data_IF_764890383531
#
_entry.id   IF_764890383531
#
_cell.length_a   1.000
_cell.length_b   1.000
_cell.length_c   1.000
_cell.angle_alpha   90.00
_cell.angle_beta   90.00
_cell.angle_gamma   90.00
#
_symmetry.space_group_name_H-M   'P 1'
#
loop_
_entity.id
_entity.type
_entity.pdbx_description
1 polymer ?
#
# COMPACT_ATOMS: atom_id res chain seq x y z
N UNK A 1 -15.13 -15.77 20.27
CA UNK A 1 -14.66 -16.62 19.15
C UNK A 1 -13.77 -15.90 18.26
N UNK A 2 -12.19 -16.66 18.57
CA UNK A 2 -10.90 -15.98 18.03
C UNK A 2 -10.76 -17.09 16.69
N UNK A 3 -10.76 -16.37 15.42
CA UNK A 3 -10.17 -16.63 14.51
C UNK A 3 -8.77 -17.32 14.19
N UNK A 4 -9.00 -18.42 14.95
CA UNK A 4 -7.29 -19.20 14.67
C UNK A 4 -7.20 -19.61 13.26
N UNK A 5 -7.81 -19.22 12.44
CA UNK A 5 -7.38 -19.30 10.82
C UNK A 5 -7.12 -18.43 9.99
N UNK A 6 -5.62 -17.81 10.54
CA UNK A 6 -5.32 -16.97 9.38
C UNK A 6 -3.85 -16.46 9.74
N UNK A 7 -3.10 -16.96 10.77
CA UNK A 7 -1.61 -16.52 11.02
C UNK A 7 -0.75 -16.99 9.88
N UNK A 8 0.18 -16.23 9.28
CA UNK A 8 0.82 -16.42 7.53
C UNK A 8 -0.04 -16.82 7.00
N UNK A 9 -0.68 -15.16 6.65
CA UNK A 9 -1.22 -15.44 5.29
C UNK A 9 -0.22 -14.90 3.68
N UNK A 10 0.99 -13.79 4.74
CA UNK A 10 1.47 -13.18 3.62
C UNK A 10 3.14 -13.77 3.80
N UNK A 11 3.68 -14.06 2.90
CA UNK A 11 4.88 -13.89 2.70
C UNK A 11 6.04 -12.53 3.08
N UNK A 12 7.12 -12.85 2.79
CA UNK A 12 7.61 -11.16 2.38
C UNK A 12 7.28 -10.14 1.63
N UNK A 13 7.51 -10.65 0.66
CA UNK A 13 7.01 -10.09 -1.03
C UNK A 13 5.26 -9.74 -0.98
N UNK A 14 4.57 -10.72 -0.41
CA UNK A 14 3.17 -10.09 0.09
C UNK A 14 3.18 -8.86 0.66
N UNK A 15 3.79 -8.71 2.03
CA UNK A 15 4.01 -7.37 2.71
C UNK A 15 4.49 -5.78 2.14
N UNK A 16 5.62 -6.82 1.00
CA UNK A 16 6.19 -5.23 0.54
C UNK A 16 4.96 -4.92 -1.12
N UNK A 17 4.61 -5.60 -1.39
CA UNK A 17 3.34 -5.28 -2.22
C UNK A 17 2.42 -4.44 -1.71
N UNK A 18 1.68 -4.95 -0.53
CA UNK A 18 0.51 -4.28 0.28
C UNK A 18 1.34 -3.25 0.81
N UNK A 19 2.32 -2.91 0.84
CA UNK A 19 3.12 -1.78 1.33
C UNK A 19 3.05 -0.45 -0.33
N UNK A 20 3.70 -0.95 -1.01
CA UNK A 20 3.56 -1.12 -2.66
C UNK A 20 1.99 0.15 -3.01
N UNK A 21 1.09 -1.20 -2.98
CA UNK A 21 -0.57 -0.66 -3.11
C UNK A 21 -1.06 0.55 -2.54
N UNK A 22 -0.78 0.33 -0.96
CA UNK A 22 -1.48 1.54 0.14
C UNK A 22 -0.60 2.65 -0.32
N UNK A 23 0.86 3.17 -0.65
CA UNK A 23 1.49 4.24 -1.00
C UNK A 23 1.23 4.54 -2.43
N UNK A 24 0.60 3.72 -3.50
CA UNK A 24 -0.17 4.00 -4.56
C UNK A 24 -1.76 4.70 -4.62
N UNK A 25 -2.11 4.06 -3.86
CA UNK A 25 -3.31 4.63 -3.64
C UNK A 25 -4.03 5.53 -2.69
N UNK A 26 -3.01 5.97 -1.99
CA UNK A 26 -3.12 6.90 -0.88
C UNK A 26 -3.53 8.12 -1.31
N UNK A 27 -2.51 9.05 -2.10
CA UNK A 27 -3.21 10.38 -2.71
C UNK A 27 -4.63 10.35 -2.97
N UNK A 28 -4.87 9.39 -4.15
CA UNK A 28 -6.00 9.19 -5.24
C UNK A 28 -6.86 8.97 -4.12
N UNK A 29 -6.87 7.75 -3.14
CA UNK A 29 -8.05 8.09 -2.12
C UNK A 29 -8.25 9.05 -1.36
N UNK A 30 -7.11 10.12 -0.96
CA UNK A 30 -7.55 11.69 -0.18
C UNK A 30 -8.31 12.14 -1.06
N UNK A 31 -8.26 12.18 -2.05
CA UNK A 31 -8.41 13.38 -2.92
C UNK A 31 -10.32 12.79 -3.16
N UNK A 32 -10.65 11.93 -3.10
CA UNK A 32 -12.12 11.11 -3.07
C UNK A 32 -12.83 11.18 -1.86
N UNK A 33 -12.75 11.90 -0.69
CA UNK A 33 -13.22 11.80 0.67
C UNK A 33 -13.03 13.48 1.62
N UNK A 34 -14.28 14.08 2.12
CA UNK A 34 -13.58 15.01 3.11
C UNK A 34 -12.65 14.70 4.20
N UNK A 35 -12.90 13.25 5.03
CA UNK A 35 -11.63 13.48 5.76
C UNK A 35 -10.59 12.65 5.57
N UNK A 36 -9.53 13.66 5.07
CA UNK A 36 -8.12 12.69 4.44
C UNK A 36 -7.47 12.28 5.59
N UNK A 37 -7.52 12.63 6.96
CA UNK A 37 -6.99 12.13 8.27
C UNK A 37 -7.65 10.47 8.34
N UNK A 38 -8.79 10.48 8.25
CA UNK A 38 -9.10 8.84 8.22
C UNK A 38 -8.87 8.02 7.20
N UNK A 39 -8.63 8.38 5.58
CA UNK A 39 -7.75 7.73 5.07
C UNK A 39 -6.12 7.21 5.74
N UNK A 40 -5.67 8.50 5.48
CA UNK A 40 -4.41 8.09 6.41
C UNK A 40 -4.48 6.77 7.62
N UNK A 41 -4.96 7.09 8.58
CA UNK A 41 -5.40 6.63 9.58
C UNK A 41 -5.91 5.20 9.36
N UNK A 42 -6.57 5.00 8.29
CA UNK A 42 -7.05 3.29 7.70
C UNK A 42 -5.99 2.62 6.67
N UNK A 43 -4.69 3.32 5.90
CA UNK A 43 -4.27 3.13 5.47
C UNK A 43 -3.43 2.25 6.24
N UNK A 44 -2.67 3.19 7.32
CA UNK A 44 -1.83 3.06 8.11
C UNK A 44 -2.45 1.42 8.86
N UNK A 45 -3.69 1.55 9.15
CA UNK A 45 -3.80 0.04 10.15
C UNK A 45 -3.75 -1.18 8.86
N UNK A 46 -4.14 -0.57 7.71
CA UNK A 46 -3.90 -1.81 6.54
C UNK A 46 -2.61 -2.25 6.67
N UNK A 47 -1.29 -1.47 6.82
CA UNK A 47 -0.09 -1.66 7.09
C UNK A 47 0.16 -2.54 8.34
N UNK A 48 -0.46 -1.83 9.26
CA UNK A 48 -0.27 -2.24 10.66
C UNK A 48 -0.78 -4.44 10.73
N UNK A 49 -1.88 -4.33 10.29
CA UNK A 49 -2.62 -5.42 10.23
C UNK A 49 -2.15 -6.45 8.92
N UNK A 50 -1.94 -6.06 8.08
CA UNK A 50 -0.52 -6.31 7.04
C UNK A 50 0.93 -7.58 7.75
N UNK A 51 1.53 -6.70 9.04
CA UNK A 51 2.92 -6.56 8.83
C UNK A 51 2.41 -7.62 10.19
N UNK A 52 1.40 -7.93 11.22
CA UNK A 52 0.93 -9.03 11.78
C UNK A 52 0.62 -10.45 11.50
N UNK A 53 0.16 -9.93 10.55
CA UNK A 53 -0.28 -11.67 9.04
C UNK A 53 0.66 -12.11 8.72
N UNK A 54 2.46 -11.40 8.75
CA UNK A 54 3.71 -12.11 7.67
C UNK A 54 4.13 -12.43 8.46
N UNK A 55 4.43 -13.49 7.77
CA UNK A 55 5.40 -14.78 9.19
C UNK A 55 6.84 -14.00 9.10
N UNK A 56 7.64 -13.41 8.20
CA UNK A 56 8.54 -12.72 8.01
C UNK A 56 8.64 -11.14 7.71
N UNK A 57 8.11 -10.40 8.77
CA UNK A 57 8.04 -8.93 7.88
C UNK A 57 9.29 -8.14 7.22
N UNK A 58 9.70 -7.95 6.17
CA UNK A 58 11.06 -7.18 6.08
C UNK A 58 10.27 -5.78 5.37
N UNK A 59 10.41 -4.55 5.72
CA UNK A 59 9.73 -3.55 5.11
C UNK A 59 10.33 -3.34 4.05
N UNK A 60 9.42 -2.73 2.89
CA UNK A 60 10.77 -1.99 2.17
C UNK A 60 11.17 -0.51 3.03
N UNK A 61 12.38 -0.20 2.48
CA UNK A 61 12.85 0.87 3.05
C UNK A 61 12.02 2.17 2.23
N UNK A 62 11.54 3.30 2.80
CA UNK A 62 10.86 4.88 2.76
C UNK A 62 11.77 4.85 1.06
N UNK A 63 13.19 5.42 1.22
CA UNK A 63 13.48 5.61 -0.20
C UNK A 63 13.29 4.84 -1.10
N UNK A 64 13.14 3.55 -1.14
CA UNK A 64 12.91 2.09 -2.06
C UNK A 64 11.92 1.99 -2.39
N UNK A 65 11.01 2.60 -1.04
CA UNK A 65 9.40 2.43 -1.35
C UNK A 65 8.70 4.08 -2.82
N UNK A 66 9.61 5.10 -2.14
CA UNK A 66 9.46 6.32 -2.98
C UNK A 66 9.56 6.29 -4.45
N UNK A 67 11.13 5.26 -4.79
CA UNK A 67 11.57 5.06 -5.87
C UNK A 67 10.24 4.41 -6.94
N UNK A 68 10.17 3.25 -6.04
CA UNK A 68 8.86 2.53 -6.82
C UNK A 68 7.80 3.37 -7.22
N UNK A 69 7.32 3.94 -6.13
CA UNK A 69 6.30 4.50 -6.59
C UNK A 69 5.95 6.12 -7.70
N UNK A 70 7.34 6.51 -7.72
CA UNK A 70 7.49 7.02 -8.79
C UNK A 70 7.51 6.79 -10.10
N UNK A 71 8.27 5.39 -10.05
CA UNK A 71 8.67 4.97 -11.17
C UNK A 71 6.66 4.38 -11.84
N UNK A 72 6.16 3.45 -10.78
CA UNK A 72 4.93 3.68 -11.14
C UNK A 72 4.13 4.48 -11.91
N UNK A 73 4.12 5.66 -11.08
CA UNK A 73 3.02 6.82 -11.82
C UNK A 73 3.61 7.68 -12.95
N UNK A 74 4.80 7.74 -12.96
CA UNK A 74 5.35 8.06 -14.05
C UNK A 74 4.95 6.87 -15.69
N UNK A 75 5.05 5.76 -15.06
CA UNK A 75 4.55 4.57 -16.31
C UNK A 75 2.87 4.61 -16.73
N UNK A 76 2.16 5.14 -15.34
CA UNK A 76 1.01 5.58 -15.49
C UNK A 76 0.42 6.55 -16.37
N UNK A 77 1.21 7.68 -15.94
CA UNK A 77 0.87 8.86 -17.02
C UNK A 77 1.35 8.80 -18.57
N UNK A 78 2.59 7.60 -19.09
CA UNK A 78 2.81 7.70 -20.62
C UNK A 78 1.85 6.62 -20.97
N UNK A 79 0.57 5.81 -20.21
CA UNK A 79 0.12 4.73 -20.72
C UNK A 79 -1.49 5.75 -21.12
N UNK A 80 -1.87 6.78 -20.32
CA UNK A 80 -2.87 7.57 -20.69
C UNK A 80 -2.99 8.11 -22.17
N UNK A 81 -3.46 7.96 -23.46
CA UNK A 81 -3.09 8.37 -24.24
C UNK A 81 -3.77 10.17 -24.05
N UNK A 82 -3.37 11.33 -24.44
CA UNK A 82 -3.68 12.43 -24.50
C UNK A 82 -5.35 12.78 -25.54
N UNK A 83 -6.01 12.59 -24.72
CA UNK A 83 -7.40 12.96 -25.39
C UNK A 83 -7.14 14.65 -26.10
N UNK A 84 -7.13 13.80 -27.64
CA UNK A 84 -6.89 15.19 -28.52
C UNK A 84 -8.56 15.99 -28.35
#
# INVERSE_FOLDING_TARGET
MQEFVRLQTFNWSGFQQIQLDIQFLRTPLKETVEDEAAVDFLLDEVIVGALERCLDPIPLEPPILDKLIQAKLAKTRDQIPSAS
#
